data_IF_254329120327
#
_entry.id   IF_254329120327
#
_cell.length_a   1.000
_cell.length_b   1.000
_cell.length_c   1.000
_cell.angle_alpha   90.00
_cell.angle_beta   90.00
_cell.angle_gamma   90.00
#
_symmetry.space_group_name_H-M   'P 1'
#
loop_
_entity.id
_entity.type
_entity.pdbx_description
1 polymer ?
#
# COMPACT_ATOMS: atom_id res chain seq x y z
N UNK A 1 16.26 -26.59 4.92
CA UNK A 1 15.74 -27.50 3.69
C UNK A 1 16.95 -27.53 2.69
N UNK A 2 16.59 -28.26 2.13
CA UNK A 2 17.72 -28.23 0.96
C UNK A 2 17.19 -29.01 -0.21
N UNK A 3 17.53 -28.87 -1.15
CA UNK A 3 17.13 -29.02 -2.63
C UNK A 3 18.12 -29.88 -3.48
N UNK A 4 18.44 -30.72 -4.34
CA UNK A 4 19.03 -31.41 -5.14
C UNK A 4 18.65 -31.08 -6.59
N UNK A 5 18.48 -30.57 -7.24
CA UNK A 5 18.59 -30.90 -8.72
C UNK A 5 19.82 -30.65 -9.41
N UNK A 6 19.14 -31.89 -9.96
CA UNK A 6 19.67 -32.38 -11.13
C UNK A 6 19.67 -31.73 -12.71
N UNK A 7 20.55 -31.76 -13.91
CA UNK A 7 20.31 -31.17 -15.16
C UNK A 7 18.93 -32.15 -15.59
N UNK A 8 17.98 -31.59 -16.74
CA UNK A 8 17.01 -32.41 -16.83
C UNK A 8 16.73 -31.24 -18.27
N UNK A 9 15.96 -32.32 -19.33
CA UNK A 9 14.73 -31.70 -20.34
C UNK A 9 13.23 -31.21 -19.63
N UNK A 10 13.21 -30.17 -19.54
CA UNK A 10 12.03 -29.69 -19.24
C UNK A 10 11.11 -29.49 -20.41
N UNK A 11 9.95 -30.01 -20.59
CA UNK A 11 8.92 -29.95 -21.14
C UNK A 11 7.24 -30.36 -20.31
N UNK A 12 6.32 -29.15 -20.89
CA UNK A 12 5.33 -29.26 -20.09
C UNK A 12 4.55 -27.94 -20.26
N UNK A 13 3.29 -27.54 -19.97
CA UNK A 13 2.43 -26.62 -19.61
C UNK A 13 2.33 -26.22 -17.91
N UNK A 14 2.87 -24.99 -17.53
CA UNK A 14 1.95 -24.44 -16.27
C UNK A 14 1.30 -23.58 -16.40
N UNK A 15 0.52 -22.96 -15.31
CA UNK A 15 -0.47 -21.84 -15.16
C UNK A 15 0.49 -21.35 -14.05
N UNK A 16 0.70 -19.79 -14.23
CA UNK A 16 1.64 -19.08 -13.51
C UNK A 16 0.59 -18.72 -12.47
N UNK A 17 0.55 -18.70 -11.02
CA UNK A 17 -0.25 -18.21 -10.01
C UNK A 17 -0.19 -16.63 -9.97
N UNK A 18 -1.44 -16.51 -9.64
CA UNK A 18 -1.72 -14.52 -9.45
C UNK A 18 -0.55 -13.87 -9.16
N UNK A 19 -0.22 -12.58 -9.61
CA UNK A 19 0.37 -11.79 -8.76
C UNK A 19 0.38 -10.85 -7.44
N UNK A 20 0.85 -11.11 -6.17
CA UNK A 20 0.24 -10.66 -5.33
C UNK A 20 0.68 -9.26 -5.38
N UNK A 21 1.62 -8.53 -5.42
CA UNK A 21 1.72 -7.56 -6.08
C UNK A 21 0.52 -6.60 -6.52
N UNK A 22 0.50 -7.17 -7.72
CA UNK A 22 -0.92 -6.66 -8.57
C UNK A 22 -1.71 -6.66 -7.85
N UNK A 23 -1.96 -7.95 -6.99
CA UNK A 23 -3.36 -8.16 -5.88
C UNK A 23 -3.24 -6.47 -5.14
N UNK A 24 -2.29 -6.23 -4.31
CA UNK A 24 -2.22 -5.57 -3.16
C UNK A 24 -2.56 -3.90 -3.91
N UNK A 25 -2.05 -3.48 -4.92
CA UNK A 25 -2.21 -1.95 -5.47
C UNK A 25 -3.71 -2.35 -6.01
N UNK A 26 -4.09 -3.39 -6.81
CA UNK A 26 -5.74 -3.48 -7.17
C UNK A 26 -6.77 -3.11 -5.77
N UNK A 27 -6.35 -3.78 -4.73
CA UNK A 27 -6.95 -3.56 -3.28
C UNK A 27 -6.95 -1.78 -2.71
N UNK A 28 -5.61 -1.06 -3.03
CA UNK A 28 -5.13 -0.14 -2.73
C UNK A 28 -6.17 1.39 -3.75
N UNK A 29 -6.29 0.65 -5.23
CA UNK A 29 -6.85 1.38 -5.88
C UNK A 29 -8.76 1.50 -6.11
N UNK A 30 -9.35 -0.20 -5.22
CA UNK A 30 -10.36 -0.15 -5.43
C UNK A 30 -10.91 0.46 -3.91
N UNK A 31 -9.95 0.74 -2.75
CA UNK A 31 -10.24 1.60 -1.69
C UNK A 31 -10.73 3.01 -2.30
N UNK A 32 -9.34 3.14 -3.12
CA UNK A 32 -9.56 4.53 -3.31
C UNK A 32 -11.13 5.37 -4.12
N UNK A 33 -11.06 3.93 -5.23
CA UNK A 33 -12.06 4.33 -6.06
C UNK A 33 -13.24 4.34 -5.20
N UNK A 34 -14.47 5.36 -4.96
CA UNK A 34 -15.76 4.96 -4.75
C UNK A 34 -16.12 4.19 -5.52
N UNK A 35 -17.47 3.45 -5.37
CA UNK A 35 -17.82 2.71 -6.05
C UNK A 35 -17.80 1.26 -5.97
N UNK A 36 -18.21 0.22 -6.96
CA UNK A 36 -17.62 -1.32 -7.20
C UNK A 36 -16.80 -0.97 -7.91
N UNK A 37 -15.98 -2.56 -7.53
CA UNK A 37 -14.79 -2.78 -8.13
C UNK A 37 -14.48 -4.59 -8.33
N UNK A 38 -14.06 -5.23 -9.05
CA UNK A 38 -14.23 -6.53 -9.71
C UNK A 38 -12.92 -7.10 -9.51
N UNK A 39 -12.20 -7.83 -8.91
CA UNK A 39 -10.91 -8.11 -9.21
C UNK A 39 -10.86 -9.78 -9.55
N UNK A 40 -10.52 -10.15 -10.85
CA UNK A 40 -11.10 -11.75 -11.82
C UNK A 40 -9.11 -12.33 -10.97
N UNK A 41 -9.40 -13.32 -11.50
CA UNK A 41 -8.16 -14.38 -11.35
C UNK A 41 -7.16 -13.87 -9.67
N UNK A 42 -7.77 -13.72 -8.54
CA UNK A 42 -6.82 -13.08 -7.27
C UNK A 42 -5.58 -14.28 -7.02
N UNK A 43 -5.32 -14.09 -6.07
CA UNK A 43 -4.19 -15.21 -5.37
C UNK A 43 -4.78 -15.51 -4.21
N UNK A 44 -4.56 -16.54 -3.50
CA UNK A 44 -5.03 -16.79 -1.85
C UNK A 44 -3.49 -16.79 -1.05
N UNK A 45 -2.44 -16.01 -1.33
CA UNK A 45 -1.63 -15.94 -0.46
C UNK A 45 -1.86 -14.88 0.90
N UNK A 46 -1.17 -14.83 2.28
CA UNK A 46 -1.24 -14.52 3.27
C UNK A 46 -0.97 -12.73 2.76
N UNK A 47 -0.03 -12.23 2.39
CA UNK A 47 0.06 -11.18 1.61
C UNK A 47 -1.37 -10.33 0.99
N UNK A 48 -2.06 -10.85 0.08
CA UNK A 48 -2.82 -10.84 -0.07
C UNK A 48 -4.45 -10.81 0.19
N UNK A 49 -4.82 -11.88 1.37
CA UNK A 49 -5.57 -11.75 2.37
C UNK A 49 -4.89 -10.95 3.28
N UNK A 50 -4.10 -10.44 3.72
CA UNK A 50 -3.35 -9.30 4.45
C UNK A 50 -4.13 -7.92 4.07
N UNK A 51 -3.75 -7.88 2.69
CA UNK A 51 -4.65 -6.12 1.90
C UNK A 51 -6.32 -6.69 1.96
N UNK A 52 -6.36 -7.35 1.89
CA UNK A 52 -7.97 -7.12 1.96
C UNK A 52 -8.19 -6.74 3.29
N UNK A 53 -7.68 -7.41 5.00
CA UNK A 53 -7.97 -7.06 5.32
C UNK A 53 -7.41 -5.45 6.19
N UNK A 54 -6.94 -5.30 5.49
CA UNK A 54 -6.48 -3.76 5.82
C UNK A 54 -7.35 -2.73 4.70
N UNK A 55 -7.71 -2.89 3.53
CA UNK A 55 -9.09 -2.44 2.94
C UNK A 55 -10.23 -2.31 3.86
N UNK A 56 -10.51 -3.26 4.41
CA UNK A 56 -12.03 -3.64 5.21
C UNK A 56 -11.72 -2.54 6.56
N UNK A 57 -10.53 -2.46 7.29
CA UNK A 57 -10.56 -1.87 8.23
C UNK A 57 -10.37 -0.28 7.57
N UNK A 58 -9.70 0.02 6.49
CA UNK A 58 -9.88 1.44 6.41
C UNK A 58 -11.42 1.78 5.00
N UNK A 59 -12.39 1.05 5.11
CA UNK A 59 -13.85 1.41 4.70
C UNK A 59 -14.21 0.68 3.22
N UNK A 60 -13.30 0.03 3.10
CA UNK A 60 -13.95 -1.21 2.01
C UNK A 60 -14.88 -2.36 2.52
N UNK A 61 -15.55 -2.68 1.98
CA UNK A 61 -16.80 -4.09 2.41
C UNK A 61 -15.94 -5.07 0.79
N UNK A 62 -15.61 -6.49 1.29
CA UNK A 62 -15.23 -7.36 0.15
C UNK A 62 -16.62 -8.90 0.31
N UNK A 63 -16.53 -9.07 -0.71
CA UNK A 63 -17.25 -10.39 -0.71
C UNK A 63 -16.34 -11.23 -1.95
N UNK A 64 -15.39 -12.36 -1.44
CA UNK A 64 -15.02 -13.40 -1.75
C UNK A 64 -15.61 -14.25 -2.73
N UNK A 65 -15.59 -15.00 -4.01
CA UNK A 65 -16.28 -15.59 -4.57
C UNK A 65 -15.28 -16.14 -5.34
N UNK A 66 -15.91 -17.63 -5.89
CA UNK A 66 -14.65 -18.57 -5.96
C UNK A 66 -13.36 -18.35 -7.54
N UNK A 67 -14.28 -17.32 -8.05
CA UNK A 67 -13.24 -16.70 -9.14
C UNK A 67 -13.52 -15.50 -9.81
N UNK A 68 -14.06 -14.32 -8.14
CA UNK A 68 -13.87 -12.69 -7.92
C UNK A 68 -13.62 -12.48 -6.96
N UNK A 69 -13.29 -11.04 -6.81
CA UNK A 69 -13.58 -10.45 -5.53
C UNK A 69 -13.82 -9.10 -5.65
N UNK A 70 -15.25 -8.95 -5.07
CA UNK A 70 -15.99 -7.76 -5.10
C UNK A 70 -15.64 -6.85 -3.87
N UNK A 71 -15.48 -5.48 -4.20
CA UNK A 71 -14.96 -4.49 -3.28
C UNK A 71 -15.25 -3.30 -3.49
N UNK A 72 -16.44 -3.25 -2.93
CA UNK A 72 -17.22 -1.89 -2.61
C UNK A 72 -16.63 -0.59 -1.46
N UNK A 73 -16.58 0.83 -2.10
CA UNK A 73 -16.25 1.75 -0.85
C UNK A 73 -16.71 3.18 -1.44
N UNK A 74 -16.98 3.84 -0.18
CA UNK A 74 -17.38 5.06 -0.17
C UNK A 74 -16.03 5.94 -0.34
N UNK A 75 -14.37 5.61 -0.25
CA UNK A 75 -13.48 6.12 -0.17
C UNK A 75 -12.96 5.63 1.48
N UNK A 76 -11.85 6.14 1.70
CA UNK A 76 -11.16 6.18 2.63
C UNK A 76 -11.59 6.69 4.14
N UNK A 77 -11.97 5.89 5.15
CA UNK A 77 -11.72 6.32 6.68
C UNK A 77 -12.08 5.12 7.55
N UNK A 78 -11.72 5.73 8.94
CA UNK A 78 -10.98 4.18 9.81
C UNK A 78 -12.61 3.71 9.89
N UNK A 79 -12.63 2.40 9.84
CA UNK A 79 -13.46 1.20 10.25
C UNK A 79 -12.97 0.75 11.85
N UNK A 80 -11.41 0.23 11.80
CA UNK A 80 -10.50 0.05 12.53
C UNK A 80 -9.27 0.63 12.60
N UNK A 81 -9.05 1.42 13.62
CA UNK A 81 -7.21 2.40 14.07
C UNK A 81 -6.41 1.23 14.19
N UNK A 82 -6.42 0.17 13.81
CA UNK A 82 -5.65 -1.02 14.09
C UNK A 82 -5.32 -1.56 12.99
N UNK A 83 -4.36 -0.96 11.71
CA UNK A 83 -4.05 -2.12 10.80
C UNK A 83 -2.46 -3.46 10.92
N UNK A 84 -2.87 -4.18 10.40
CA UNK A 84 -1.68 -5.81 11.31
C UNK A 84 -1.26 -6.32 9.39
N UNK A 85 -0.19 -5.84 8.94
CA UNK A 85 0.22 -5.95 8.08
C UNK A 85 1.09 -7.32 7.95
N UNK A 86 0.78 -8.14 9.01
CA UNK A 86 2.03 -9.58 9.03
C UNK A 86 3.35 -9.12 8.78
N UNK A 87 3.55 -10.36 7.72
CA UNK A 87 4.69 -10.64 7.10
C UNK A 87 5.23 -9.00 5.40
N UNK A 88 3.86 -8.89 5.64
CA UNK A 88 4.09 -8.47 3.91
C UNK A 88 4.63 -6.83 3.68
N UNK A 89 5.56 -6.65 3.33
CA UNK A 89 6.30 -5.61 2.84
C UNK A 89 5.78 -4.28 1.95
N UNK A 90 4.90 -5.10 1.54
CA UNK A 90 4.48 -3.97 0.60
C UNK A 90 3.10 -3.64 1.12
N UNK A 91 2.32 -4.46 1.59
CA UNK A 91 1.13 -3.86 2.82
C UNK A 91 1.67 -2.50 3.02
N UNK A 92 2.74 -3.31 4.37
CA UNK A 92 2.98 -2.02 5.34
C UNK A 92 3.57 -0.24 4.09
N UNK A 93 4.32 -0.48 3.41
CA UNK A 93 4.65 0.66 2.70
C UNK A 93 4.05 1.23 1.69
N UNK A 94 2.77 0.24 1.43
CA UNK A 94 1.37 0.89 0.30
C UNK A 94 0.04 1.02 1.77
N UNK A 95 0.02 0.59 2.53
CA UNK A 95 -1.50 1.49 3.40
C UNK A 95 -0.75 2.21 4.50
N UNK A 96 0.54 2.04 4.89
CA UNK A 96 0.69 3.65 5.89
C UNK A 96 0.62 4.67 5.36
N UNK A 97 0.95 5.12 4.29
CA UNK A 97 0.56 5.79 3.40
C UNK A 97 -0.82 6.50 2.69
N UNK A 98 -1.83 5.70 3.07
CA UNK A 98 -3.05 5.62 2.83
C UNK A 98 -3.68 6.21 4.29
N UNK A 99 -3.16 5.13 5.18
CA UNK A 99 -4.07 5.35 6.68
C UNK A 99 -3.38 6.73 6.83
N UNK A 100 -2.18 7.35 6.31
CA UNK A 100 -1.74 8.85 6.96
C UNK A 100 -3.06 9.73 6.06
N UNK A 101 -3.65 9.56 5.18
CA UNK A 101 -4.56 10.63 4.39
C UNK A 101 -5.57 11.14 5.69
N UNK A 102 -5.98 9.88 6.56
CA UNK A 102 -7.05 10.35 7.49
C UNK A 102 -6.65 10.63 8.61
N UNK A 103 -7.67 11.65 9.63
CA UNK A 103 -7.57 12.39 10.71
C UNK A 103 -7.14 11.93 11.83
N UNK A 104 -7.22 10.74 11.98
CA UNK A 104 -7.36 9.33 13.01
C UNK A 104 -5.82 8.98 13.09
N UNK A 105 -5.79 8.86 14.67
CA UNK A 105 -4.18 8.13 14.50
C UNK A 105 -4.65 6.75 14.09
N UNK A 106 -3.94 5.84 13.36
CA UNK A 106 -4.13 4.29 13.13
C UNK A 106 -2.47 3.68 13.39
N UNK A 107 -2.85 2.48 13.96
CA UNK A 107 -1.42 1.72 14.74
C UNK A 107 -1.22 1.34 13.65
N UNK A 108 0.00 0.93 13.47
CA UNK A 108 0.21 -0.37 12.37
C UNK A 108 1.18 -1.48 13.05
N UNK A 109 0.99 -2.15 12.65
CA UNK A 109 1.55 -3.54 12.99
C UNK A 109 2.08 -4.30 12.57
N UNK A 110 2.98 -5.31 12.84
CA UNK A 110 3.56 -6.42 12.04
C UNK A 110 4.42 -7.79 12.75
N UNK A 111 4.56 -8.57 12.05
CA UNK A 111 4.94 -9.79 12.77
C UNK A 111 6.34 -10.32 12.04
N UNK A 112 6.98 -11.21 12.31
CA UNK A 112 7.59 -11.94 11.30
C UNK A 112 9.30 -11.57 11.21
N UNK A 113 8.79 -11.47 9.57
CA UNK A 113 10.36 -11.16 9.01
C UNK A 113 10.29 -9.49 8.96
N UNK A 114 9.24 -8.84 9.26
CA UNK A 114 9.25 -7.54 8.56
C UNK A 114 9.26 -6.69 9.99
N UNK A 115 9.63 -7.58 11.26
CA UNK A 115 9.95 -6.51 12.29
C UNK A 115 11.57 -6.12 12.11
N UNK A 116 11.98 -7.22 11.26
CA UNK A 116 13.78 -6.65 10.93
C UNK A 116 13.96 -5.59 9.70
N UNK A 117 13.31 -5.42 9.07
CA UNK A 117 12.78 -4.43 7.91
C UNK A 117 13.28 -2.79 8.47
N UNK A 118 13.72 -2.36 7.30
CA UNK A 118 14.34 -0.95 7.67
C UNK A 118 12.81 0.07 7.17
N UNK A 119 12.21 0.40 8.60
CA UNK A 119 11.12 2.00 8.13
C UNK A 119 11.39 3.37 8.54
N UNK A 120 12.42 3.25 8.32
CA UNK A 120 13.03 4.70 8.72
C UNK A 120 12.67 5.75 7.62
N UNK A 121 12.38 5.49 6.38
CA UNK A 121 11.95 5.88 5.34
C UNK A 121 10.36 7.52 5.93
N UNK A 122 9.56 6.43 6.63
CA UNK A 122 8.53 7.05 7.38
C UNK A 122 8.66 7.99 7.74
N UNK A 123 9.85 8.12 9.00
CA UNK A 123 10.87 8.74 9.38
C UNK A 123 10.69 10.17 8.77
N UNK A 124 11.30 9.88 7.83
CA UNK A 124 11.97 11.17 7.08
C UNK A 124 10.94 11.74 6.15
N UNK A 125 9.69 10.94 6.01
CA UNK A 125 8.98 11.49 4.35
C UNK A 125 8.08 12.49 5.10
N UNK A 126 7.29 11.80 6.09
CA UNK A 126 5.89 12.13 6.75
C UNK A 126 5.75 13.45 7.23
N UNK A 127 7.17 14.08 8.31
CA UNK A 127 7.17 15.68 8.59
C UNK A 127 7.05 16.22 7.25
N UNK A 128 7.73 15.93 6.19
CA UNK A 128 6.94 17.25 4.91
C UNK A 128 6.11 16.89 4.41
N UNK A 129 5.14 15.94 4.62
CA UNK A 129 3.46 15.65 4.53
C UNK A 129 2.68 15.96 5.71
N UNK A 130 3.18 17.09 6.30
CA UNK A 130 2.33 16.95 7.71
C UNK A 130 1.46 16.04 8.37
N UNK A 131 2.70 14.70 8.38
CA UNK A 131 1.90 13.56 9.16
C UNK A 131 3.11 13.46 10.60
N UNK A 132 2.29 13.01 11.23
CA UNK A 132 2.71 12.64 12.46
C UNK A 132 2.94 12.05 12.44
N UNK A 133 3.96 11.02 12.94
CA UNK A 133 4.59 9.41 13.21
C UNK A 133 5.29 9.22 14.38
N UNK A 134 4.68 8.60 15.62
CA UNK A 134 5.45 7.70 17.18
C UNK A 134 5.63 6.79 16.66
N UNK A 135 6.58 6.18 17.03
CA UNK A 135 7.36 5.04 17.01
C UNK A 135 7.95 4.43 18.64
N UNK A 136 7.22 3.66 19.51
CA UNK A 136 8.30 3.17 20.43
C UNK A 136 9.61 2.55 20.54
N UNK A 137 10.26 1.93 21.60
CA UNK A 137 11.40 1.85 21.08
C UNK A 137 12.04 0.25 19.86
N UNK A 138 11.02 -0.28 19.54
CA UNK A 138 10.43 -1.39 18.54
C UNK A 138 10.34 -0.38 17.16
N UNK A 139 10.82 -1.19 16.07
CA UNK A 139 9.96 -1.01 14.87
C UNK A 139 8.69 -0.99 14.64
N UNK A 140 8.27 -1.57 15.45
CA UNK A 140 6.71 -1.79 15.62
C UNK A 140 6.30 -2.09 16.53
N UNK A 141 5.00 -1.90 17.08
CA UNK A 141 3.93 -0.86 16.38
C UNK A 141 4.46 0.41 15.94
N UNK A 142 4.07 1.33 15.44
CA UNK A 142 4.10 2.48 15.16
C UNK A 142 2.66 3.33 14.85
N UNK A 143 3.08 4.77 15.25
CA UNK A 143 1.50 5.60 14.86
C UNK A 143 1.74 5.70 13.90
N UNK A 144 0.35 6.33 13.21
CA UNK A 144 0.67 7.56 12.10
C UNK A 144 -0.63 8.23 11.92
N UNK A 145 -0.68 9.67 12.50
CA UNK A 145 -1.35 10.80 12.01
C UNK A 145 -1.45 11.87 10.94
N UNK A 146 -2.68 11.88 10.12
CA UNK A 146 -2.51 13.19 9.07
C UNK A 146 -3.22 14.13 9.85
N UNK A 147 -3.57 14.83 8.39
CA UNK A 147 -4.15 14.41 6.71
C UNK A 147 -3.01 14.72 6.54
N UNK A 148 -2.48 13.76 5.48
CA UNK A 148 -0.94 13.93 4.35
C UNK A 148 -1.76 14.40 3.40
N UNK A 149 -1.01 15.73 3.38
CA UNK A 149 -0.96 17.04 2.58
C UNK A 149 -0.17 16.72 1.65
N UNK A 150 -0.75 16.68 -0.13
CA UNK A 150 0.35 16.58 -0.80
C UNK A 150 1.31 17.71 -1.42
N UNK A 151 2.80 17.38 -1.88
CA UNK A 151 3.29 18.85 -2.12
C UNK A 151 4.19 18.20 -2.97
N UNK A 152 5.30 19.22 -3.53
CA UNK A 152 6.14 18.91 -4.40
C UNK A 152 7.34 18.42 -3.02
N UNK A 153 8.29 17.44 -3.69
CA UNK A 153 8.91 16.47 -2.83
C UNK A 153 9.92 16.14 -3.62
N UNK A 154 11.16 15.56 -2.85
CA UNK A 154 12.30 14.39 -3.74
C UNK A 154 12.64 13.49 -2.79
N UNK A 155 12.83 12.45 -2.89
CA UNK A 155 13.03 10.92 -2.06
C UNK A 155 13.93 10.19 -3.01
N UNK A 156 14.60 9.59 -2.14
CA UNK A 156 15.79 8.60 -2.71
C UNK A 156 14.73 7.44 -2.40
N UNK A 157 14.50 6.82 -3.96
CA UNK A 157 14.27 5.46 -4.24
C UNK A 157 14.69 4.78 -3.84
N UNK A 158 16.14 4.54 -3.74
CA UNK A 158 16.86 3.41 -3.69
C UNK A 158 16.43 2.08 -2.69
N UNK A 159 15.84 2.65 -1.71
CA UNK A 159 15.55 1.09 -0.49
C UNK A 159 14.35 0.94 -1.29
N UNK A 160 13.41 1.32 -1.69
CA UNK A 160 12.53 0.10 -2.49
C UNK A 160 11.38 1.28 -3.27
N UNK A 161 10.77 0.65 -4.08
CA UNK A 161 9.88 1.24 -5.27
C UNK A 161 8.63 1.40 -4.36
N UNK A 162 8.09 0.26 -3.49
CA UNK A 162 7.14 0.59 -2.71
C UNK A 162 6.86 1.45 -1.64
N UNK A 163 7.77 2.15 -1.35
CA UNK A 163 7.46 3.70 -0.92
C UNK A 163 7.25 4.39 -1.98
N UNK A 164 7.15 4.42 -3.10
CA UNK A 164 7.18 5.53 -3.58
C UNK A 164 5.49 5.03 -4.64
N UNK A 165 5.30 3.79 -4.70
CA UNK A 165 4.00 2.94 -5.03
C UNK A 165 2.94 3.48 -4.13
N UNK A 166 3.14 3.46 -2.77
CA UNK A 166 2.54 4.25 -1.60
C UNK A 166 2.23 5.54 -1.52
N UNK A 167 3.16 6.92 -1.52
CA UNK A 167 3.02 8.02 -2.00
C UNK A 167 1.87 8.45 -3.61
N UNK A 168 2.36 7.45 -4.61
CA UNK A 168 1.13 7.78 -5.69
C UNK A 168 -0.05 7.48 -5.35
N UNK A 169 -0.23 6.41 -4.74
CA UNK A 169 -1.68 6.46 -4.47
C UNK A 169 -2.32 7.28 -2.86
N UNK A 170 -1.40 7.81 -1.71
CA UNK A 170 -1.77 8.48 -0.90
C UNK A 170 -1.98 9.69 -1.48
N UNK A 171 -1.21 10.20 -2.48
CA UNK A 171 -1.59 11.32 -3.12
C UNK A 171 -3.14 11.91 -3.98
N UNK A 172 -2.95 10.56 -4.83
CA UNK A 172 -4.15 10.30 -5.57
C UNK A 172 -5.77 10.63 -4.77
N UNK A 173 -5.51 9.61 -3.23
CA UNK A 173 -6.67 9.78 -2.58
C UNK A 173 -6.47 11.33 -2.29
N UNK A 174 -5.88 11.59 -1.49
CA UNK A 174 -5.93 13.10 -0.65
C UNK A 174 -6.11 14.26 -1.46
N UNK A 175 -5.88 14.24 -2.98
CA UNK A 175 -6.33 15.04 -3.79
C UNK A 175 -7.95 14.61 -4.82
N UNK A 176 -8.14 13.56 -4.76
CA UNK A 176 -9.79 13.29 -4.86
C UNK A 176 -10.59 14.10 -3.87
N UNK A 177 -10.08 14.12 -2.31
CA UNK A 177 -10.71 14.66 -1.72
C UNK A 177 -10.89 16.00 -1.62
N UNK A 178 -9.80 16.54 -2.14
CA UNK A 178 -9.15 18.32 -2.63
C UNK A 178 -10.17 18.85 -3.41
N UNK A 179 -9.92 18.02 -4.70
CA UNK A 179 -10.94 18.38 -5.72
C UNK A 179 -12.07 18.65 -5.69
N UNK A 180 -12.90 17.66 -4.80
CA UNK A 180 -14.51 17.76 -4.59
C UNK A 180 -14.83 19.13 -3.88
N UNK A 181 -13.78 20.30 -2.86
CA UNK A 181 -13.90 20.98 -2.30
C UNK A 181 -13.36 22.30 -2.72
N UNK A 182 -12.56 22.38 -3.37
CA UNK A 182 -11.59 23.75 -4.02
C UNK A 182 -11.12 23.54 -5.32
N UNK A 183 -11.56 24.65 -6.27
CA UNK A 183 -11.05 24.89 -7.62
C UNK A 183 -9.38 25.34 -7.99
N UNK A 184 -8.49 24.32 -7.26
CA UNK A 184 -6.89 24.77 -7.13
C UNK A 184 -7.01 23.74 -8.67
N UNK A 185 -6.72 24.17 -9.80
CA UNK A 185 -6.93 23.42 -10.96
C UNK A 185 -5.51 23.61 -11.47
N UNK A 186 -4.33 24.45 -11.29
CA UNK A 186 -3.10 24.62 -11.29
C UNK A 186 -2.23 24.52 -10.74
N UNK A 187 -1.84 24.06 -9.51
CA UNK A 187 -1.07 23.50 -8.82
C UNK A 187 -0.42 22.48 -9.47
N UNK A 188 0.57 21.97 -10.03
CA UNK A 188 1.31 21.10 -10.42
C UNK A 188 2.27 20.53 -9.43
N UNK A 189 1.75 19.66 -8.69
CA UNK A 189 2.55 18.58 -7.64
C UNK A 189 3.39 17.54 -8.24
N UNK A 190 4.59 17.75 -7.41
CA UNK A 190 5.83 16.62 -8.22
C UNK A 190 6.12 15.78 -7.03
N UNK A 191 6.42 14.65 -7.47
CA UNK A 191 7.72 13.67 -6.75
C UNK A 191 8.50 13.44 -7.33
N UNK A 192 9.75 13.91 -7.14
CA UNK A 192 11.00 13.90 -7.71
C UNK A 192 11.93 12.19 -7.42
N UNK A 193 11.85 11.41 -7.58
CA UNK A 193 12.15 9.86 -7.48
C UNK A 193 13.97 9.91 -7.88
N UNK A 194 15.12 9.99 -7.02
CA UNK A 194 16.02 9.51 -7.45
C UNK A 194 16.35 8.11 -7.19
N UNK A 195 16.81 7.76 -7.89
CA UNK A 195 18.09 6.44 -7.79
C UNK A 195 16.90 5.43 -7.99
N UNK A 196 15.74 5.16 -8.55
CA UNK A 196 14.81 4.57 -8.82
C UNK A 196 15.41 3.12 -9.23
N UNK A 197 14.91 1.90 -8.27
CA UNK A 197 15.07 0.51 -8.30
C UNK A 197 13.35 0.01 -9.03
N UNK A 198 13.46 -0.86 -9.71
CA UNK A 198 12.47 -1.63 -10.09
C UNK A 198 11.55 -0.63 -10.59
N UNK A 199 12.06 -0.37 -11.82
CA UNK A 199 10.89 1.07 -12.50
C UNK A 199 9.55 0.07 -13.09
N UNK A 200 9.62 -1.24 -13.30
CA UNK A 200 8.35 -1.43 -14.07
C UNK A 200 7.21 -1.60 -13.41
N UNK A 201 7.65 -2.04 -11.83
CA UNK A 201 6.62 -1.89 -10.64
C UNK A 201 5.63 -1.02 -10.35
N UNK A 202 6.63 0.28 -10.92
CA UNK A 202 6.24 1.86 -10.71
C UNK A 202 5.00 2.21 -11.88
N UNK A 203 5.44 1.94 -13.13
CA UNK A 203 4.54 1.51 -14.45
C UNK A 203 3.28 1.03 -14.03
N UNK A 204 3.36 -0.01 -13.02
CA UNK A 204 1.82 -0.46 -12.79
C UNK A 204 1.13 -0.01 -11.62
N UNK A 205 1.53 1.29 -11.19
CA UNK A 205 1.22 1.91 -10.13
C UNK A 205 0.04 3.31 -10.75
#
# INVERSE_FOLDING_TARGET
MQAIIHPSQINGIITAPASKSIMQRACAAALIKKGKSIIYNYGNSYDEKTALEIIQCLGATTIVNNNKICIESNGLYAVNNNIHCNESGLSVRLFTFLAATLNEEITINANGSLLKRPMHFFKEIFPLLNVTIHQSNNIFPFFVKGPLLPTTIEINASISSQYLTGLLFAYSAALQNKYQTDSFLNEQICIKANNLNSKPYINLT
#
